data_IF_799837241612
#
_entry.id   IF_799837241612
#
_cell.length_a   1.000
_cell.length_b   1.000
_cell.length_c   1.000
_cell.angle_alpha   90.00
_cell.angle_beta   90.00
_cell.angle_gamma   90.00
#
_symmetry.space_group_name_H-M   'P 1'
#
loop_
_entity.id
_entity.type
_entity.pdbx_description
1 polymer ?
#
# COMPACT_ATOMS: atom_id res chain seq x y z
N UNK A 1 -7.74 -16.77 -16.52
CA UNK A 1 -6.95 -15.73 -15.98
C UNK A 1 -5.63 -15.82 -16.43
N UNK A 2 -5.26 -14.92 -17.24
CA UNK A 2 -3.40 -14.69 -17.40
C UNK A 2 -2.89 -14.04 -16.49
N UNK A 3 -2.32 -14.76 -15.63
CA UNK A 3 -1.47 -14.46 -14.75
C UNK A 3 -0.30 -13.29 -15.05
N UNK A 4 -0.37 -11.82 -14.78
CA UNK A 4 0.73 -10.81 -15.22
C UNK A 4 1.86 -11.46 -13.96
N UNK A 5 3.11 -12.36 -14.90
CA UNK A 5 4.46 -12.55 -14.79
C UNK A 5 4.91 -10.82 -14.24
N UNK A 6 4.93 -10.86 -13.34
CA UNK A 6 5.90 -9.81 -12.23
C UNK A 6 7.45 -10.24 -12.88
N UNK A 7 8.01 -9.45 -13.95
CA UNK A 7 9.34 -9.37 -13.65
C UNK A 7 9.82 -9.19 -12.03
N UNK A 8 10.75 -10.16 -11.80
CA UNK A 8 11.61 -9.80 -10.18
C UNK A 8 12.68 -8.74 -10.35
N UNK A 9 12.67 -7.61 -10.44
CA UNK A 9 13.44 -6.64 -10.88
C UNK A 9 14.58 -6.67 -9.73
N UNK A 10 15.71 -7.29 -9.72
CA UNK A 10 16.53 -7.63 -8.93
C UNK A 10 17.53 -6.47 -8.08
N UNK A 11 17.00 -5.09 -8.62
CA UNK A 11 17.63 -3.73 -8.13
C UNK A 11 16.56 -2.77 -7.56
N UNK A 12 16.71 -2.81 -6.07
CA UNK A 12 15.87 -1.50 -5.76
C UNK A 12 16.60 -0.95 -5.47
N UNK A 13 16.90 0.59 -6.01
CA UNK A 13 17.23 1.89 -5.02
C UNK A 13 16.74 2.21 -3.77
N UNK A 14 17.97 2.38 -3.26
CA UNK A 14 17.97 2.65 -1.37
C UNK A 14 16.71 4.02 -1.23
N UNK A 15 15.62 3.60 -0.35
CA UNK A 15 14.88 4.62 0.38
C UNK A 15 13.37 4.42 -0.48
N UNK A 16 13.28 3.49 -1.42
CA UNK A 16 11.95 3.20 -2.27
C UNK A 16 11.07 1.69 -1.95
N UNK A 17 11.52 1.67 -0.38
CA UNK A 17 10.53 0.42 0.59
C UNK A 17 9.87 0.55 1.00
N UNK A 18 8.47 0.00 1.11
CA UNK A 18 7.53 0.66 2.02
C UNK A 18 8.03 0.17 3.53
N UNK A 19 8.44 -1.54 3.48
CA UNK A 19 8.65 -1.96 4.70
C UNK A 19 10.00 -1.37 5.53
N UNK A 20 9.94 -0.66 6.19
CA UNK A 20 11.20 0.11 7.05
C UNK A 20 11.02 0.79 8.19
N UNK A 21 11.76 1.05 8.82
CA UNK A 21 11.67 1.65 10.33
C UNK A 21 10.66 2.54 10.96
N UNK A 22 10.81 3.50 9.54
CA UNK A 22 10.00 5.01 9.50
C UNK A 22 8.97 4.63 8.62
N UNK A 23 8.88 3.47 8.10
CA UNK A 23 7.30 3.77 7.22
C UNK A 23 5.91 2.61 8.18
N UNK A 24 6.23 1.16 7.48
CA UNK A 24 5.11 0.33 7.69
C UNK A 24 6.40 -1.01 8.64
N UNK A 25 5.86 -1.30 9.64
CA UNK A 25 6.56 -2.21 9.91
C UNK A 25 5.06 -3.32 10.40
N UNK A 26 5.12 -4.36 9.19
CA UNK A 26 3.96 -5.25 9.14
C UNK A 26 4.32 -6.15 10.46
N UNK A 27 5.17 -6.75 10.67
CA UNK A 27 5.64 -7.43 11.70
C UNK A 27 5.50 -7.20 13.45
N UNK A 28 5.17 -6.40 13.47
CA UNK A 28 4.64 -5.49 14.52
C UNK A 28 2.79 -4.72 14.75
N UNK A 29 2.31 -5.00 13.77
CA UNK A 29 0.21 -5.67 13.63
C UNK A 29 -0.08 -6.57 14.58
N UNK A 30 -0.88 -6.29 14.95
CA UNK A 30 -2.09 -7.19 15.31
C UNK A 30 -3.67 -7.36 14.16
N UNK A 31 -2.75 -8.03 13.63
CA UNK A 31 -3.87 -8.48 12.73
C UNK A 31 -4.90 -10.05 13.65
N UNK A 32 -6.34 -9.84 13.11
CA UNK A 32 -7.47 -10.72 13.74
C UNK A 32 -7.56 -11.59 12.66
N UNK A 33 -8.28 -12.97 13.37
CA UNK A 33 -8.17 -14.04 12.65
C UNK A 33 -9.57 -13.54 11.81
N UNK A 34 -10.47 -13.04 11.82
CA UNK A 34 -11.46 -12.56 11.05
C UNK A 34 -10.96 -11.66 9.62
N UNK A 35 -9.87 -11.33 9.86
CA UNK A 35 -9.68 -10.11 9.03
C UNK A 35 -8.69 -11.00 7.65
N UNK A 36 -8.29 -12.20 8.24
CA UNK A 36 -7.11 -12.88 7.54
C UNK A 36 -8.01 -13.78 7.32
N UNK A 37 -9.38 -14.18 7.57
CA UNK A 37 -10.03 -15.15 6.92
C UNK A 37 -11.01 -14.47 5.93
N UNK A 38 -11.39 -13.29 5.66
CA UNK A 38 -12.06 -12.88 5.23
C UNK A 38 -11.17 -12.53 4.01
N UNK A 39 -10.21 -11.76 4.21
CA UNK A 39 -8.83 -11.61 2.92
C UNK A 39 -8.20 -12.53 2.44
N UNK A 40 -8.24 -14.07 3.23
CA UNK A 40 -7.62 -15.02 2.27
C UNK A 40 -8.77 -15.43 1.87
N UNK A 41 -9.76 -15.69 2.13
CA UNK A 41 -11.46 -15.76 1.20
C UNK A 41 -11.83 -15.34 0.01
N UNK A 42 -11.24 -13.95 0.22
CA UNK A 42 -11.05 -12.51 -1.04
C UNK A 42 -10.41 -12.97 -2.46
N UNK A 43 -8.95 -13.61 -2.06
CA UNK A 43 -8.20 -14.42 -2.86
C UNK A 43 -8.69 -15.70 -3.31
N UNK A 44 -9.89 -16.44 -3.10
CA UNK A 44 -10.36 -17.42 -3.41
C UNK A 44 -9.80 -18.94 -2.95
N UNK A 45 -9.16 -18.63 -1.77
CA UNK A 45 -8.71 -19.49 -0.79
C UNK A 45 -10.19 -20.31 -0.09
N UNK A 46 -10.36 -21.68 -0.01
CA UNK A 46 -11.01 -22.09 1.07
C UNK A 46 -10.54 -22.15 2.32
N UNK A 47 -11.12 -21.37 3.38
CA UNK A 47 -10.92 -20.77 4.55
C UNK A 47 -12.35 -21.26 5.38
N UNK A 48 -11.81 -22.16 6.49
CA UNK A 48 -12.71 -22.61 7.25
C UNK A 48 -12.64 -21.77 8.02
N UNK A 49 -11.36 -21.98 8.90
CA UNK A 49 -11.31 -21.14 10.22
C UNK A 49 -9.60 -21.06 10.11
N UNK A 50 -8.84 -19.80 10.96
CA UNK A 50 -7.90 -19.65 10.96
C UNK A 50 -7.00 -20.28 12.46
N UNK A 51 -5.95 -21.01 12.30
CA UNK A 51 -5.48 -21.74 12.75
C UNK A 51 -4.35 -20.91 14.18
N UNK A 52 -3.13 -20.68 13.19
CA UNK A 52 -2.18 -19.88 13.29
C UNK A 52 -2.10 -18.46 12.42
N UNK A 53 -1.67 -17.32 12.81
CA UNK A 53 -0.81 -16.26 12.24
C UNK A 53 0.26 -15.82 12.79
N UNK A 54 1.35 -15.58 11.66
CA UNK A 54 2.81 -15.72 11.93
C UNK A 54 3.60 -14.24 10.96
N UNK A 55 3.52 -12.86 11.98
CA UNK A 55 4.15 -11.92 11.49
C UNK A 55 5.51 -12.06 10.99
N UNK A 56 5.95 -11.98 9.52
CA UNK A 56 7.30 -11.91 9.53
C UNK A 56 7.41 -10.64 8.87
N UNK A 57 9.01 -9.96 8.77
CA UNK A 57 9.13 -9.17 8.63
C UNK A 57 8.74 -8.31 7.08
N UNK A 58 8.70 -9.15 5.96
CA UNK A 58 7.70 -9.00 4.73
C UNK A 58 7.34 -9.99 4.16
N UNK A 59 6.42 -10.57 4.86
CA UNK A 59 5.21 -11.65 4.25
C UNK A 59 5.04 -12.42 5.97
N UNK A 60 3.59 -12.40 5.68
CA UNK A 60 3.02 -13.39 6.66
C UNK A 60 2.47 -14.76 6.28
N UNK A 61 2.95 -15.56 7.75
CA UNK A 61 2.53 -17.15 7.33
C UNK A 61 1.72 -17.24 8.34
N UNK A 62 0.32 -17.85 7.32
CA UNK A 62 -0.97 -18.53 7.97
C UNK A 62 -1.34 -19.64 7.78
N UNK A 63 -1.30 -20.24 8.63
CA UNK A 63 -2.36 -21.74 9.21
C UNK A 63 -3.82 -21.73 8.75
N UNK A 64 -4.60 -22.82 8.53
CA UNK A 64 -5.49 -22.68 8.54
C UNK A 64 -6.32 -23.63 8.26
N UNK A 65 -7.57 -24.18 8.78
CA UNK A 65 -8.65 -25.38 8.41
C UNK A 65 -9.34 -24.93 6.94
N UNK A 66 -9.38 -25.90 6.14
CA UNK A 66 -10.33 -25.86 4.85
C UNK A 66 -11.62 -26.22 5.22
N UNK A 67 -12.10 -26.59 4.57
CA UNK A 67 -13.93 -27.12 4.57
C UNK A 67 -13.62 -28.61 4.68
N UNK A 68 -13.05 -28.92 4.34
CA UNK A 68 -12.75 -30.36 4.45
C UNK A 68 -12.33 -31.31 5.63
N UNK A 69 -11.68 -29.94 6.44
CA UNK A 69 -11.35 -30.38 8.25
C UNK A 69 -9.51 -30.48 7.43
N UNK A 70 -8.93 -30.23 6.55
CA UNK A 70 -7.79 -30.27 6.68
C UNK A 70 -6.66 -29.05 6.89
N UNK A 71 -5.55 -29.04 7.03
CA UNK A 71 -4.68 -28.00 7.47
C UNK A 71 -4.11 -27.67 6.28
N UNK A 72 -3.88 -26.51 6.05
CA UNK A 72 -3.15 -25.56 4.87
C UNK A 72 -2.62 -24.56 5.85
N UNK A 73 -1.07 -24.24 4.62
CA UNK A 73 -0.39 -23.04 5.64
C UNK A 73 0.33 -22.34 3.98
N UNK A 74 0.21 -21.56 4.17
CA UNK A 74 0.74 -20.72 3.12
C UNK A 74 1.87 -19.21 3.47
N UNK A 75 2.57 -18.45 2.73
CA UNK A 75 3.08 -17.02 2.54
C UNK A 75 2.38 -16.14 1.66
N UNK A 76 1.91 -14.65 2.42
CA UNK A 76 0.89 -14.13 1.66
C UNK A 76 1.32 -12.81 1.51
N UNK A 77 1.75 -12.02 0.77
CA UNK A 77 1.88 -10.49 0.74
C UNK A 77 1.23 -9.79 2.01
N UNK A 78 1.83 -8.77 2.36
CA UNK A 78 1.02 -7.66 3.55
C UNK A 78 -0.03 -6.81 2.96
N UNK A 79 0.43 -6.69 1.27
CA UNK A 79 -0.41 -5.77 0.23
C UNK A 79 -1.89 -6.01 -0.08
N UNK A 80 -2.41 -7.54 0.08
CA UNK A 80 -3.73 -8.28 0.46
C UNK A 80 -4.86 -7.79 1.26
N UNK A 81 -3.81 -7.16 2.77
CA UNK A 81 -4.86 -7.11 3.71
C UNK A 81 -5.34 -5.55 3.82
N UNK A 82 -6.71 -4.91 4.39
CA UNK A 82 -7.18 -3.91 4.24
C UNK A 82 -5.97 -3.05 5.69
N UNK A 83 -5.41 -3.82 6.97
CA UNK A 83 -5.10 -2.89 7.67
C UNK A 83 -3.53 -2.13 6.39
N UNK A 84 -2.70 -3.08 5.30
CA UNK A 84 -1.83 -2.45 4.57
C UNK A 84 -2.51 -1.44 3.91
N UNK A 85 -3.58 -1.41 3.58
CA UNK A 85 -4.33 0.17 3.30
C UNK A 85 -4.09 1.11 4.03
N UNK A 86 -4.77 0.56 5.16
CA UNK A 86 -4.91 1.97 6.20
C UNK A 86 -3.60 2.17 6.31
N UNK A 87 -2.45 1.81 6.49
CA UNK A 87 -1.52 1.99 7.01
C UNK A 87 -0.57 2.91 6.26
N UNK A 88 -0.86 2.84 4.58
CA UNK A 88 -0.12 3.47 3.41
C UNK A 88 -1.14 4.76 3.25
N UNK A 89 -2.93 4.76 3.91
CA UNK A 89 -3.20 5.78 3.77
C UNK A 89 -2.65 7.04 4.97
N UNK A 90 -2.26 6.40 6.09
CA UNK A 90 -1.95 7.25 7.20
C UNK A 90 -0.29 7.73 6.78
N UNK A 91 0.45 7.25 6.24
CA UNK A 91 1.70 7.42 5.51
C UNK A 91 1.51 8.55 4.48
N UNK A 92 0.52 8.29 3.87
CA UNK A 92 0.60 9.52 3.18
C UNK A 92 -0.32 10.82 3.67
N UNK A 93 -1.36 10.65 4.36
CA UNK A 93 -2.08 11.48 5.45
C UNK A 93 -0.73 12.26 6.81
N UNK A 94 0.01 12.03 6.40
CA UNK A 94 0.94 12.64 7.33
C UNK A 94 1.93 13.05 6.64
N UNK A 95 2.10 12.85 5.60
CA UNK A 95 3.15 13.95 4.61
C UNK A 95 3.39 15.40 4.87
N UNK A 96 3.97 15.64 5.52
CA UNK A 96 4.36 17.22 5.65
C UNK A 96 4.20 18.19 4.58
N UNK A 97 4.70 18.10 3.19
CA UNK A 97 4.75 18.95 2.39
C UNK A 97 4.91 17.84 1.40
N UNK A 98 5.06 18.92 -0.21
CA UNK A 98 5.42 18.41 -1.22
C UNK A 98 5.92 17.55 -1.73
N UNK A 99 7.48 17.82 -1.32
CA UNK A 99 8.71 16.85 -1.20
C UNK A 99 8.19 15.50 -0.74
N UNK A 100 7.98 15.56 0.31
CA UNK A 100 7.54 14.06 0.82
C UNK A 100 6.41 13.35 0.64
N UNK A 101 5.56 14.16 -0.02
CA UNK A 101 4.33 13.42 -0.77
C UNK A 101 4.52 12.62 -2.09
N UNK A 102 5.84 13.55 -2.80
CA UNK A 102 6.20 13.42 -3.98
C UNK A 102 7.05 11.94 -3.96
N UNK A 103 7.62 12.06 -2.78
CA UNK A 103 8.56 10.49 -2.28
C UNK A 103 7.57 9.06 -2.16
N UNK A 104 6.41 9.46 -1.92
CA UNK A 104 5.37 8.38 -1.37
C UNK A 104 4.95 8.10 -2.79
N UNK A 105 4.70 9.27 -3.44
CA UNK A 105 3.73 8.83 -4.48
C UNK A 105 5.12 8.08 -5.56
N UNK A 106 6.22 8.21 -5.96
CA UNK A 106 7.57 7.43 -6.50
C UNK A 106 7.18 6.38 -5.67
N UNK A 107 7.33 6.10 -4.65
CA UNK A 107 7.24 4.78 -4.02
C UNK A 107 6.27 3.74 -4.41
N UNK A 108 4.80 4.46 -4.23
CA UNK A 108 3.86 3.83 -5.01
C UNK A 108 3.51 3.35 -6.25
N UNK A 109 4.20 4.03 -7.31
CA UNK A 109 4.14 3.67 -8.64
C UNK A 109 4.97 2.97 -8.62
N UNK A 110 6.19 2.48 -7.87
CA UNK A 110 7.03 1.49 -7.57
C UNK A 110 6.67 0.31 -7.33
N UNK A 111 5.78 0.56 -6.57
CA UNK A 111 5.16 -0.52 -5.25
C UNK A 111 4.28 -1.34 -6.88
N UNK A 112 2.98 -0.65 -7.39
CA UNK A 112 2.16 -0.87 -8.10
C UNK A 112 2.46 -1.51 -9.76
N UNK A 113 3.91 -1.38 -9.64
CA UNK A 113 4.48 -2.41 -10.76
C UNK A 113 5.44 -3.25 -10.50
N UNK A 114 5.38 -3.59 -9.01
CA UNK A 114 6.19 -4.55 -8.74
C UNK A 114 5.41 -6.00 -8.12
N UNK A 115 4.12 -5.16 -7.85
CA UNK A 115 3.26 -6.40 -6.47
C UNK A 115 2.19 -6.29 -7.52
N UNK A 116 1.27 -7.42 -7.18
CA UNK A 116 -0.13 -7.35 -7.31
C UNK A 116 -0.51 -6.55 -6.24
N UNK A 117 -1.86 -5.58 -6.65
CA UNK A 117 -2.72 -5.07 -5.61
C UNK A 117 -4.29 -5.89 -5.92
N UNK A 118 -5.11 -5.69 -5.33
CA UNK A 118 -5.96 -5.74 -5.28
C UNK A 118 -6.57 -4.19 -5.94
N UNK A 119 -7.47 -4.16 -7.23
CA UNK A 119 -7.77 -3.11 -7.74
C UNK A 119 -8.38 -2.19 -7.10
N UNK A 120 -9.57 -2.17 -6.13
CA UNK A 120 -10.21 -1.02 -4.80
C UNK A 120 -9.28 -0.35 -4.30
N UNK A 121 -7.97 -1.76 -3.99
CA UNK A 121 -7.00 -0.72 -2.69
C UNK A 121 -6.47 0.07 -3.24
N UNK A 122 -5.59 -0.05 -4.41
CA UNK A 122 -4.93 0.62 -5.88
C UNK A 122 -5.76 2.02 -5.89
N UNK A 123 -6.72 1.80 -6.30
CA UNK A 123 -7.75 2.97 -6.70
C UNK A 123 -7.91 3.69 -5.30
N UNK A 124 -8.14 3.08 -4.10
CA UNK A 124 -8.16 4.12 -2.80
C UNK A 124 -6.66 5.01 -2.08
N UNK A 125 -5.89 3.90 -2.90
CA UNK A 125 -4.30 5.10 -2.46
C UNK A 125 -4.09 5.93 -3.36
N UNK A 126 -4.52 6.03 -4.83
CA UNK A 126 -4.53 6.97 -5.90
C UNK A 126 -5.38 7.93 -4.82
N UNK A 127 -6.56 7.91 -4.85
CA UNK A 127 -7.40 8.63 -4.40
C UNK A 127 -7.07 9.83 -2.67
N UNK A 128 -6.48 9.03 -1.47
CA UNK A 128 -5.53 9.42 -0.73
C UNK A 128 -4.58 10.39 -1.15
N UNK A 129 -4.06 9.90 -2.13
CA UNK A 129 -2.43 10.94 -2.72
C UNK A 129 -3.26 12.15 -3.27
N UNK A 130 -4.14 12.24 -4.07
CA UNK A 130 -4.98 13.10 -4.51
C UNK A 130 -4.97 14.01 -3.16
N UNK A 131 -6.10 13.47 -2.62
CA UNK A 131 -6.36 14.04 -1.40
C UNK A 131 -5.55 14.72 -0.62
N UNK A 132 -4.50 14.55 -0.36
CA UNK A 132 -3.17 15.06 0.83
C UNK A 132 -2.86 16.42 -0.46
N UNK A 133 -2.39 16.03 -1.65
CA UNK A 133 -2.03 17.02 -2.34
C UNK A 133 -2.99 18.61 -2.74
N UNK A 134 -4.49 17.88 -2.80
CA UNK A 134 -4.90 18.75 -2.41
C UNK A 134 -4.91 19.91 -1.10
N UNK A 135 -5.08 18.81 -0.11
CA UNK A 135 -4.90 19.60 1.62
C UNK A 135 -3.63 20.63 1.40
N UNK A 136 -2.46 19.99 0.56
CA UNK A 136 -1.40 20.44 0.95
C UNK A 136 -1.48 21.75 0.05
N UNK A 137 -1.74 22.19 -0.99
CA UNK A 137 -1.88 22.84 -1.74
C UNK A 137 -2.89 24.31 -0.99
N UNK A 138 -3.89 23.67 -0.75
CA UNK A 138 -5.04 24.77 0.26
C UNK A 138 -3.86 25.88 1.49
N UNK A 139 -3.47 24.82 1.99
CA UNK A 139 -2.34 25.25 3.36
C UNK A 139 -1.53 26.11 2.68
N UNK A 140 -0.79 26.06 1.45
CA UNK A 140 0.53 27.03 0.70
C UNK A 140 -0.25 27.85 0.48
N UNK A 141 -1.57 27.80 -0.19
CA UNK A 141 -2.06 29.04 -0.48
C UNK A 141 -2.34 30.27 0.67
N UNK A 142 -2.53 29.84 1.44
CA UNK A 142 -2.56 30.52 2.73
C UNK A 142 -1.49 31.39 3.43
N UNK A 143 -0.42 30.35 2.87
CA UNK A 143 1.09 31.11 3.87
C UNK A 143 1.94 31.69 2.75
N UNK A 144 1.75 31.55 1.38
CA UNK A 144 2.63 31.92 0.67
C UNK A 144 2.00 32.56 -0.72
N UNK A 145 2.24 33.90 -1.07
CA UNK A 145 2.07 34.32 -2.75
C UNK A 145 2.99 34.24 -3.39
N UNK A 146 3.64 32.88 -3.83
CA UNK A 146 4.20 32.30 -4.51
C UNK A 146 3.91 31.34 -5.55
N UNK A 147 3.51 31.86 -6.43
CA UNK A 147 3.10 31.39 -7.79
C UNK A 147 4.21 30.28 -8.45
N UNK A 148 5.30 30.84 -8.63
CA UNK A 148 6.63 30.15 -8.92
C UNK A 148 6.68 28.80 -8.26
N UNK A 149 6.41 29.25 -6.98
CA UNK A 149 7.12 27.70 -6.49
C UNK A 149 6.42 26.66 -6.76
N UNK A 150 5.11 26.95 -6.95
CA UNK A 150 3.75 26.38 -6.60
C UNK A 150 3.71 25.85 -7.80
N UNK A 151 3.97 26.04 -9.66
CA UNK A 151 3.57 25.82 -10.91
C UNK A 151 4.87 24.63 -10.54
N UNK A 152 5.93 24.70 -9.93
CA UNK A 152 6.95 24.18 -10.24
C UNK A 152 6.53 22.39 -9.52
N UNK A 153 6.23 22.96 -8.72
CA UNK A 153 5.79 21.52 -7.29
C UNK A 153 4.17 21.06 -8.12
N UNK A 154 3.66 21.11 -8.99
CA UNK A 154 2.50 20.99 -9.54
C UNK A 154 2.55 20.06 -10.99
N UNK A 155 4.26 20.25 -11.28
CA UNK A 155 4.32 20.13 -12.38
C UNK A 155 4.52 18.30 -12.08
N UNK A 156 5.38 17.87 -10.99
CA UNK A 156 5.29 16.63 -10.26
C UNK A 156 4.51 15.80 -10.48
N UNK A 157 3.29 16.40 -9.70
CA UNK A 157 1.72 15.53 -10.07
C UNK A 157 1.05 15.72 -11.37
N UNK A 158 1.71 15.88 -12.05
CA UNK A 158 0.53 15.72 -13.77
C UNK A 158 0.55 14.37 -14.33
N UNK A 159 1.31 13.25 -13.55
CA UNK A 159 0.92 12.14 -14.59
C UNK A 159 -0.59 11.61 -13.27
N UNK A 160 -1.16 11.80 -12.40
CA UNK A 160 -1.88 11.47 -11.44
C UNK A 160 -3.41 11.97 -11.76
N UNK A 161 -3.08 13.35 -12.67
CA UNK A 161 -4.58 14.47 -12.64
C UNK A 161 -4.64 14.35 -14.08
N UNK A 162 -3.90 13.45 -15.42
CA UNK A 162 -4.17 13.07 -16.98
C UNK A 162 -4.48 11.33 -17.11
N UNK A 163 -4.73 11.13 -15.95
CA UNK A 163 -5.26 9.57 -16.15
C UNK A 163 -6.57 9.10 -15.16
N UNK A 164 -7.10 10.64 -14.89
CA UNK A 164 -8.47 10.40 -14.31
C UNK A 164 -9.80 10.34 -15.16
#
# INVERSE_FOLDING_TARGET
MFGKKFKKNRYRPRGTNLITSNRIKPDLWRLSSTEAKETLRATGLDVKKIKKITLLKHKICISYWNQEGGVCSGFFSYRIFPTWQQEVEILIEKSPNFKKLQLINHIMEREFKCYPYPLEMEDAIYNALQNRLCVLRAISHETVYDDVGMAREWEYFKPFVSNS
#
